data_IF_960760793106
#
_entry.id   IF_960760793106
#
_cell.length_a   1.000
_cell.length_b   1.000
_cell.length_c   1.000
_cell.angle_alpha   90.00
_cell.angle_beta   90.00
_cell.angle_gamma   90.00
#
_symmetry.space_group_name_H-M   'P 1'
#
loop_
_entity.id
_entity.type
_entity.pdbx_description
1 polymer ?
#
# COMPACT_ATOMS: atom_id res chain seq x y z
N UNK A 1 -8.31 -0.39 -12.92
CA UNK A 1 -6.21 -0.46 -13.41
C UNK A 1 -5.81 0.19 -11.84
N UNK A 2 -5.84 0.59 -11.44
CA UNK A 2 -5.00 1.05 -10.30
C UNK A 2 -4.54 -0.04 -8.88
N UNK A 3 -5.62 -0.25 -8.67
CA UNK A 3 -5.79 -1.65 -8.07
C UNK A 3 -5.06 -2.96 -8.28
N UNK A 4 -4.96 -3.14 -9.80
CA UNK A 4 -4.04 -3.98 -9.96
C UNK A 4 -2.17 -3.73 -10.52
N UNK A 5 -1.90 -2.18 -10.73
CA UNK A 5 -0.80 -1.67 -10.83
C UNK A 5 -0.08 -1.41 -9.01
N UNK A 6 -0.89 -1.42 -8.03
CA UNK A 6 -0.40 -1.21 -7.05
C UNK A 6 0.18 -2.83 -6.61
N UNK A 7 -0.67 -3.77 -6.88
CA UNK A 7 -0.60 -5.25 -6.34
C UNK A 7 0.75 -6.19 -7.09
N UNK A 8 0.62 -5.84 -8.26
CA UNK A 8 2.37 -5.74 -8.69
C UNK A 8 3.01 -5.19 -8.45
N UNK A 9 3.06 -3.64 -8.27
CA UNK A 9 4.23 -2.78 -7.63
C UNK A 9 3.96 -3.74 -6.17
N UNK A 10 3.75 -3.98 -5.19
CA UNK A 10 4.17 -4.79 -4.36
C UNK A 10 4.88 -5.76 -3.64
N UNK A 11 4.52 -6.69 -5.47
CA UNK A 11 5.58 -8.12 -5.59
C UNK A 11 6.86 -7.42 -6.00
N UNK A 12 6.80 -6.39 -6.81
CA UNK A 12 7.90 -6.37 -7.39
C UNK A 12 8.91 -5.25 -6.49
N UNK A 13 8.13 -4.99 -5.14
CA UNK A 13 9.18 -4.66 -4.17
C UNK A 13 9.09 -5.63 -2.99
N UNK A 14 8.46 -6.78 -3.19
CA UNK A 14 9.02 -8.46 -2.46
C UNK A 14 8.02 -8.32 -1.40
N UNK A 15 6.99 -7.43 -0.83
CA UNK A 15 5.79 -7.36 -0.03
C UNK A 15 4.88 -7.99 -0.55
N UNK A 16 4.05 -8.83 0.63
CA UNK A 16 2.81 -9.47 0.46
C UNK A 16 1.89 -8.74 -0.22
N UNK A 17 1.75 -9.16 -1.24
CA UNK A 17 0.35 -8.13 -2.19
C UNK A 17 -1.60 -8.27 -0.65
N UNK A 18 -1.65 -9.44 -0.36
CA UNK A 18 -2.43 -9.42 0.43
C UNK A 18 -2.04 -8.59 2.36
N UNK A 19 -1.27 -8.77 2.43
CA UNK A 19 -0.90 -8.17 3.27
C UNK A 19 -1.07 -6.53 3.18
N UNK A 20 0.14 -5.97 2.07
CA UNK A 20 0.01 -4.64 1.40
C UNK A 20 -1.19 -3.58 1.52
N UNK A 21 -1.85 -4.92 0.68
CA UNK A 21 -3.58 -4.47 0.63
C UNK A 21 -4.53 -4.37 1.78
N UNK A 22 -4.41 -4.78 2.72
CA UNK A 22 -4.96 -4.82 4.31
C UNK A 22 -5.11 -3.89 5.10
N UNK A 23 -3.61 -3.63 4.67
CA UNK A 23 -2.98 -2.49 5.75
C UNK A 23 -3.74 -1.12 4.83
N UNK A 24 -2.81 -1.10 3.68
CA UNK A 24 -3.61 0.36 3.19
C UNK A 24 -5.18 0.47 3.52
N UNK A 25 -6.37 -0.66 3.29
CA UNK A 25 -7.53 -0.36 3.36
C UNK A 25 -7.78 -0.04 4.72
N UNK A 26 -6.85 -0.51 5.76
CA UNK A 26 -6.86 -0.23 6.96
C UNK A 26 -6.37 1.19 7.43
N UNK A 27 -5.40 2.01 6.81
CA UNK A 27 -5.22 3.05 7.24
C UNK A 27 -5.69 4.14 6.07
N UNK A 28 -6.03 3.83 5.01
CA UNK A 28 -7.15 4.53 4.08
C UNK A 28 -7.85 5.79 5.00
N UNK A 29 -8.78 5.28 5.76
CA UNK A 29 -9.91 6.20 6.53
C UNK A 29 -9.46 7.22 7.30
N UNK A 30 -7.97 6.23 7.76
CA UNK A 30 -7.46 7.72 9.06
C UNK A 30 -6.41 8.33 8.90
N UNK A 31 -5.77 8.09 7.59
CA UNK A 31 -4.77 8.58 6.80
C UNK A 31 -4.92 9.85 6.34
N UNK A 32 -4.11 10.65 6.67
CA UNK A 32 -4.28 12.01 6.09
C UNK A 32 -3.87 11.82 4.34
N UNK A 33 -4.51 12.62 3.29
CA UNK A 33 -3.92 12.60 2.07
C UNK A 33 -2.34 12.96 2.05
N UNK A 34 -2.09 14.08 2.53
CA UNK A 34 -0.51 14.61 2.41
C UNK A 34 0.41 13.18 2.87
N UNK A 35 0.03 12.26 3.53
CA UNK A 35 0.69 10.80 3.73
C UNK A 35 0.58 9.90 3.39
N UNK A 36 -0.52 9.55 2.16
CA UNK A 36 -0.88 8.60 1.33
C UNK A 36 0.49 8.18 0.72
N UNK A 37 1.48 9.45 0.30
CA UNK A 37 2.91 8.48 -0.23
C UNK A 37 3.39 7.66 0.47
N UNK A 38 3.22 7.55 1.94
CA UNK A 38 3.68 6.47 3.16
C UNK A 38 3.24 5.04 2.65
N UNK A 39 1.96 5.14 2.46
CA UNK A 39 1.33 3.94 1.96
C UNK A 39 1.45 3.49 0.51
N UNK A 40 2.23 4.14 0.04
CA UNK A 40 2.78 3.82 -1.77
C UNK A 40 3.78 2.29 -1.54
N UNK A 41 3.97 1.17 -2.26
CA UNK A 41 4.65 -0.09 -2.35
C UNK A 41 6.23 -0.20 -2.48
N UNK A 42 6.68 1.15 -2.36
CA UNK A 42 8.31 1.78 -2.16
C UNK A 42 8.25 2.16 -1.00
N UNK A 43 7.28 2.72 -0.26
CA UNK A 43 7.81 3.56 1.22
C UNK A 43 6.69 2.61 1.97
N UNK A 44 6.19 1.59 2.10
CA UNK A 44 5.36 0.64 2.98
C UNK A 44 5.89 0.03 4.01
N UNK A 45 5.91 0.85 4.68
CA UNK A 45 6.21 -0.28 6.85
C UNK A 45 4.73 -0.90 7.02
N UNK A 46 5.15 -2.22 7.43
CA UNK A 46 3.94 -3.03 7.88
C UNK A 46 4.12 -2.43 9.26
N UNK A 47 2.56 -2.19 9.99
CA UNK A 47 2.71 -1.76 11.02
C UNK A 47 2.84 -2.92 12.10
#
# INVERSE_FOLDING_TARGET
AAIMSLIQSARNNGHDPYAYLKDVLRRLPTQRASEIAELLPHRWHPA
#
